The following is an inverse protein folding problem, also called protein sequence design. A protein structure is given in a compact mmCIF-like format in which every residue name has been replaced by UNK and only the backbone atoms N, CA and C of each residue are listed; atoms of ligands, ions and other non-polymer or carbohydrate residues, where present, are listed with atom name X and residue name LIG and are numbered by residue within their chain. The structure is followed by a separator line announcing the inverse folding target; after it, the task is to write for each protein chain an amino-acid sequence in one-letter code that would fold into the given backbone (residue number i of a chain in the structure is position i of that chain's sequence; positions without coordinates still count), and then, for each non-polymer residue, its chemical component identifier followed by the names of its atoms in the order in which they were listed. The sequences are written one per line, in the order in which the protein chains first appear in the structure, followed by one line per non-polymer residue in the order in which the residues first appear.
data_IF_231024274994
#
_entry.id   IF_231024274994
#
_cell.length_a   1.000
_cell.length_b   1.000
_cell.length_c   1.000
_cell.angle_alpha   90.00
_cell.angle_beta   90.00
_cell.angle_gamma   90.00
#
_symmetry.space_group_name_H-M   'P 1'
#
loop_
_entity.id
_entity.type
_entity.pdbx_description
1 polymer ?
#
# COMPACT_ATOMS: atom_id res chain seq x y z
N UNK A 1 9.31 -0.42 31.51
CA UNK A 1 8.48 0.99 31.19
C UNK A 1 9.22 2.42 31.09
N UNK A 2 10.31 2.50 32.46
CA UNK A 2 10.77 4.13 32.42
C UNK A 2 12.27 4.17 31.15
N UNK A 3 12.99 3.15 30.59
CA UNK A 3 13.82 2.98 29.91
C UNK A 3 13.35 3.53 28.48
N UNK A 4 11.82 3.14 27.68
CA UNK A 4 11.64 3.15 26.85
C UNK A 4 10.79 4.56 26.53
N UNK A 5 10.31 5.38 27.68
CA UNK A 5 10.07 6.56 27.69
C UNK A 5 10.94 7.63 27.71
N UNK A 6 12.29 7.34 28.33
CA UNK A 6 13.51 7.92 28.12
C UNK A 6 14.36 8.36 26.76
N UNK A 7 13.87 7.62 26.09
CA UNK A 7 14.60 7.27 24.51
C UNK A 7 13.57 7.80 23.56
N UNK A 8 12.42 7.86 23.86
CA UNK A 8 11.52 8.84 22.81
C UNK A 8 11.93 9.80 22.80
N UNK A 9 11.77 10.62 24.42
CA UNK A 9 12.04 12.31 24.85
C UNK A 9 13.28 12.39 23.72
N UNK A 10 14.47 11.66 24.07
CA UNK A 10 15.63 12.10 23.39
C UNK A 10 15.67 12.23 21.56
N UNK A 11 15.29 11.47 21.09
CA UNK A 11 14.78 11.08 19.44
C UNK A 11 13.88 12.20 19.50
N UNK A 12 12.38 13.04 20.26
CA UNK A 12 12.10 13.81 20.10
C UNK A 12 12.90 15.29 19.84
N UNK A 13 13.89 15.39 21.65
CA UNK A 13 14.25 16.48 21.38
C UNK A 13 15.37 16.58 19.92
N UNK A 14 16.19 15.55 20.02
CA UNK A 14 17.50 15.40 18.89
C UNK A 14 17.40 15.99 17.71
N UNK A 15 15.58 15.08 17.26
CA UNK A 15 15.19 15.72 15.81
C UNK A 15 14.87 17.13 16.16
N UNK A 16 14.16 17.65 17.02
CA UNK A 16 14.26 19.00 16.96
C UNK A 16 15.28 20.02 16.92
N UNK A 17 16.41 20.20 17.51
CA UNK A 17 17.66 20.34 17.82
C UNK A 17 18.09 20.00 16.14
N UNK A 18 17.81 18.84 15.36
CA UNK A 18 18.99 18.60 14.18
C UNK A 18 17.74 19.99 13.34
N UNK A 19 16.65 19.96 13.27
CA UNK A 19 15.81 21.03 12.31
C UNK A 19 16.50 22.65 12.51
N UNK A 20 16.54 23.03 13.79
CA UNK A 20 16.45 24.29 14.10
C UNK A 20 18.31 24.55 13.74
N UNK A 21 19.12 23.69 14.07
CA UNK A 21 20.45 24.00 13.57
C UNK A 21 20.60 23.96 12.34
N UNK A 22 19.87 23.42 11.27
CA UNK A 22 19.80 23.58 10.15
C UNK A 22 19.27 24.93 9.86
N UNK A 23 18.00 25.29 9.97
CA UNK A 23 17.83 26.49 10.13
C UNK A 23 18.44 27.86 10.07
N UNK A 24 19.62 27.43 11.26
CA UNK A 24 20.77 28.82 11.71
C UNK A 24 21.72 28.53 10.85
N UNK A 25 21.99 27.27 10.38
CA UNK A 25 23.42 26.75 9.77
C UNK A 25 23.17 27.05 8.09
N UNK A 26 22.00 27.00 7.54
CA UNK A 26 22.06 27.42 6.75
C UNK A 26 21.94 28.98 5.85
N UNK A 27 22.79 29.17 4.95
CA UNK A 27 22.92 30.73 4.30
C UNK A 27 21.98 31.12 3.93
N UNK A 28 22.33 32.83 3.80
CA UNK A 28 20.90 34.18 3.86
C UNK A 28 20.58 34.04 2.52
N UNK A 29 21.27 33.63 1.66
CA UNK A 29 21.01 33.65 0.06
C UNK A 29 19.57 32.38 -0.14
N UNK A 30 19.12 31.83 1.26
CA UNK A 30 17.23 31.04 1.27
C UNK A 30 16.51 32.48 2.23
N UNK A 31 15.71 32.27 1.61
CA UNK A 31 14.78 32.39 2.71
C UNK A 31 14.15 32.39 4.20
N UNK A 32 13.56 32.68 4.96
CA UNK A 32 13.17 32.27 6.06
C UNK A 32 12.52 30.85 6.03
N UNK A 33 11.04 30.82 4.71
CA UNK A 33 10.60 30.41 4.64
C UNK A 33 11.39 29.25 3.99
N UNK A 34 12.07 29.18 3.40
CA UNK A 34 12.75 28.35 2.98
C UNK A 34 13.86 27.14 3.77
N UNK A 35 14.43 27.70 4.29
CA UNK A 35 15.22 27.53 5.76
C UNK A 35 14.05 26.83 6.66
N UNK A 36 13.24 27.11 7.05
CA UNK A 36 12.05 26.47 7.58
C UNK A 36 11.25 25.16 7.30
N UNK A 37 11.45 25.37 6.09
CA UNK A 37 10.83 24.34 5.24
C UNK A 37 11.51 23.28 5.38
N UNK A 38 12.85 23.46 5.18
CA UNK A 38 13.89 22.44 4.60
C UNK A 38 14.16 21.72 6.52
N UNK A 39 13.94 22.99 7.48
CA UNK A 39 13.80 21.96 9.27
C UNK A 39 13.08 20.83 9.17
N UNK A 40 11.48 21.69 8.91
CA UNK A 40 11.02 20.91 9.09
C UNK A 40 10.72 19.39 8.20
N UNK A 41 11.15 18.97 6.93
CA UNK A 41 11.75 18.06 5.90
C UNK A 41 12.26 17.15 7.17
N UNK A 42 13.64 17.78 7.49
CA UNK A 42 14.62 16.99 8.10
C UNK A 42 14.24 16.06 9.23
N UNK A 43 13.28 17.23 10.31
CA UNK A 43 12.81 16.82 11.27
C UNK A 43 11.36 15.65 10.90
N UNK A 44 10.44 15.72 10.14
CA UNK A 44 9.99 14.54 9.47
C UNK A 44 10.57 13.16 9.28
N UNK A 45 11.49 13.52 8.31
CA UNK A 45 12.42 12.37 8.15
C UNK A 45 12.98 11.86 9.13
N UNK A 46 13.68 12.37 10.20
CA UNK A 46 14.16 11.75 11.65
C UNK A 46 13.46 11.46 11.79
N UNK A 47 11.68 11.76 12.20
CA UNK A 47 10.77 10.78 13.26
C UNK A 47 10.42 9.83 12.40
N UNK A 48 10.39 9.95 11.27
CA UNK A 48 9.62 8.65 10.48
C UNK A 48 10.53 7.70 10.96
N UNK A 49 11.79 7.89 10.70
CA UNK A 49 12.92 6.65 10.82
C UNK A 49 13.35 6.23 11.93
N UNK A 50 12.82 7.44 13.10
CA UNK A 50 13.01 7.19 14.89
C UNK A 50 11.52 6.35 15.42
N UNK A 51 10.62 6.72 14.73
CA UNK A 51 9.31 6.73 15.41
C UNK A 51 9.16 7.09 16.89
N UNK A 52 9.24 7.98 17.09
CA UNK A 52 9.50 8.26 18.62
C UNK A 52 7.82 8.69 18.92
N UNK A 53 7.59 9.27 17.82
CA UNK A 53 5.31 9.39 17.93
C UNK A 53 4.98 8.76 16.66
N UNK A 54 3.71 8.94 16.76
CA UNK A 54 2.78 8.54 15.48
C UNK A 54 3.74 8.92 13.86
N UNK A 55 3.51 8.07 12.93
CA UNK A 55 3.56 8.33 11.51
C UNK A 55 2.73 9.62 11.46
N UNK A 56 1.22 9.48 11.88
CA UNK A 56 0.45 10.29 11.52
C UNK A 56 0.56 12.09 12.08
N UNK A 57 0.79 11.82 13.28
CA UNK A 57 1.38 12.82 14.24
C UNK A 57 2.23 14.03 13.62
N UNK A 58 3.83 12.67 13.11
CA UNK A 58 4.71 13.63 11.99
C UNK A 58 4.45 14.04 10.70
N UNK A 59 3.22 13.76 10.06
CA UNK A 59 2.87 14.15 9.06
C UNK A 59 1.78 15.62 8.77
N UNK A 60 1.82 15.51 10.34
CA UNK A 60 0.94 17.11 11.07
C UNK A 60 1.93 18.58 10.93
N UNK A 61 3.03 17.93 10.83
CA UNK A 61 4.49 18.71 11.41
C UNK A 61 3.89 20.24 10.45
N UNK A 62 3.99 20.19 9.24
CA UNK A 62 3.96 21.05 7.89
C UNK A 62 2.56 22.02 8.16
N UNK A 63 1.63 21.58 8.86
CA UNK A 63 0.79 22.56 8.94
C UNK A 63 0.92 23.00 10.38
N UNK A 64 1.50 22.43 11.51
CA UNK A 64 1.62 23.26 12.74
C UNK A 64 2.64 24.03 12.21
N UNK A 65 3.51 24.25 11.56
CA UNK A 65 4.86 24.97 11.70
C UNK A 65 4.53 26.12 10.41
N UNK A 66 3.49 25.94 10.03
CA UNK A 66 3.38 26.96 8.69
C UNK A 66 2.21 27.82 9.08
N UNK A 67 1.23 27.39 10.37
CA UNK A 67 0.54 28.15 11.00
C UNK A 67 1.36 29.41 12.12
N UNK A 68 2.80 28.99 12.12
CA UNK A 68 3.87 30.29 12.89
C UNK A 68 4.68 30.80 12.10
N UNK A 69 5.01 30.34 10.86
CA UNK A 69 5.80 30.67 9.65
C UNK A 69 5.28 31.67 8.89
N UNK A 70 4.31 30.95 8.64
CA UNK A 70 3.60 31.54 6.90
C UNK A 70 4.41 31.12 5.55
N UNK A 71 4.57 29.67 5.38
CA UNK A 71 5.66 29.43 4.51
C UNK A 71 4.88 29.62 3.41
N UNK A 72 3.63 29.29 3.47
CA UNK A 72 2.35 29.44 1.97
C UNK A 72 1.36 29.99 3.00
N UNK A 73 0.64 30.09 1.83
CA UNK A 73 -0.66 30.79 2.17
C UNK A 73 -1.57 29.24 2.96
N UNK A 74 -2.26 29.71 4.37
CA UNK A 74 -2.71 28.41 4.79
C UNK A 74 -4.34 27.86 3.94
N UNK A 75 -4.79 28.92 3.59
CA UNK A 75 -5.46 27.58 2.43
C UNK A 75 -5.37 26.89 1.41
N UNK A 76 -3.77 27.47 0.95
CA UNK A 76 -3.10 26.54 0.15
C UNK A 76 -2.27 25.16 0.71
N UNK A 77 -2.11 25.30 2.14
CA UNK A 77 -1.71 24.16 2.55
C UNK A 77 -2.42 23.37 2.70
N UNK A 78 -3.94 23.90 3.52
CA UNK A 78 -5.21 23.11 3.89
C UNK A 78 -5.73 22.38 2.74
N UNK A 79 -5.59 23.12 0.98
CA UNK A 79 -5.89 22.20 0.45
C UNK A 79 -4.86 21.13 -0.39
N UNK A 80 -3.51 21.08 -0.10
CA UNK A 80 -3.06 20.25 -0.40
C UNK A 80 -2.91 18.77 0.38
N UNK A 81 -3.71 19.33 2.06
CA UNK A 81 -4.01 18.06 2.67
C UNK A 81 -4.91 17.42 2.49
N UNK A 82 -6.46 17.89 1.74
CA UNK A 82 -7.24 17.61 1.38
C UNK A 82 -7.49 17.52 -0.13
N UNK A 83 -6.01 17.55 -0.81
CA UNK A 83 -6.55 17.32 -2.35
C UNK A 83 -7.23 15.85 -2.99
N UNK A 84 -7.97 15.71 -4.28
CA UNK A 84 -8.56 15.05 -4.84
C UNK A 84 -7.46 13.28 -4.48
N UNK A 85 -6.46 13.60 -4.31
CA UNK A 85 -5.71 12.39 -4.43
C UNK A 85 -5.93 11.79 -3.43
N UNK A 86 -5.89 12.69 -1.84
CA UNK A 86 -5.81 12.52 -0.48
C UNK A 86 -6.97 11.55 -0.27
N UNK A 87 -8.15 12.13 -1.29
CA UNK A 87 -9.71 11.78 -0.87
C UNK A 87 -9.50 10.36 -1.83
N UNK A 88 -8.94 9.98 -2.48
CA UNK A 88 -8.97 8.72 -3.56
C UNK A 88 -8.44 7.67 -2.90
N UNK A 89 -7.49 7.79 -1.75
CA UNK A 89 -6.28 7.19 -1.29
C UNK A 89 -7.13 6.73 0.08
N UNK A 90 -7.99 7.92 0.72
CA UNK A 90 -9.18 7.34 1.66
C UNK A 90 -9.80 6.55 1.38
N UNK A 91 -10.75 6.72 0.29
CA UNK A 91 -11.75 5.72 -0.36
C UNK A 91 -11.45 4.47 -0.52
N UNK A 92 -10.33 4.32 -1.23
CA UNK A 92 -9.45 3.14 -1.62
C UNK A 92 -9.46 2.32 0.16
N UNK A 93 -8.70 3.20 0.80
CA UNK A 93 -8.12 2.37 2.08
C UNK A 93 -9.20 2.16 3.05
N UNK A 94 -10.57 2.53 2.84
CA UNK A 94 -11.77 2.08 3.67
C UNK A 94 -11.93 0.64 2.79
N UNK A 95 -12.16 0.98 1.65
CA UNK A 95 -12.61 -0.59 0.98
C UNK A 95 -11.99 -1.49 1.14
N UNK A 96 -10.65 -0.84 1.28
CA UNK A 96 -9.57 -2.32 1.29
C UNK A 96 -9.98 -2.68 2.80
N UNK A 97 -10.11 -2.45 3.91
CA UNK A 97 -10.13 -2.34 5.02
C UNK A 97 -11.78 -2.88 5.27
N UNK A 98 -12.66 -2.71 4.73
CA UNK A 98 -13.64 -3.32 4.65
C UNK A 98 -13.32 -5.32 4.05
N UNK A 99 -12.16 -5.26 3.13
CA UNK A 99 -11.62 -6.80 2.73
C UNK A 99 -11.36 -7.38 4.15
N UNK A 100 -10.29 -6.62 4.87
CA UNK A 100 -9.63 -7.34 5.53
C UNK A 100 -10.41 -7.78 6.87
N UNK A 101 -11.31 -6.73 7.30
CA UNK A 101 -12.40 -6.57 8.40
C UNK A 101 -13.07 -7.77 7.79
N UNK A 102 -13.80 -8.29 6.66
CA UNK A 102 -14.75 -9.14 5.99
C UNK A 102 -13.96 -10.48 5.80
N UNK A 103 -12.22 -10.43 6.73
CA UNK A 103 -11.54 -11.78 6.11
C UNK A 103 -11.96 -12.36 4.44
N UNK A 104 -12.07 -11.53 3.45
CA UNK A 104 -12.06 -11.77 1.88
C UNK A 104 -10.95 -11.77 1.61
N UNK A 105 -9.98 -10.97 1.82
CA UNK A 105 -8.76 -11.02 1.22
C UNK A 105 -8.15 -12.67 1.73
N UNK A 106 -8.14 -12.76 2.94
CA UNK A 106 -7.71 -14.58 3.57
C UNK A 106 -8.28 -15.63 2.69
N UNK A 107 -9.40 -15.26 2.09
CA UNK A 107 -10.14 -16.29 1.55
C UNK A 107 -9.44 -16.39 -0.20
N UNK A 108 -9.43 -15.09 -0.32
CA UNK A 108 -8.82 -15.30 -2.26
C UNK A 108 -7.38 -16.00 -2.04
N UNK A 109 -6.67 -15.48 -1.20
CA UNK A 109 -5.47 -16.42 -1.02
C UNK A 109 -5.49 -17.43 -1.21
N UNK A 110 -6.12 -18.13 0.18
CA UNK A 110 -6.67 -19.34 0.52
C UNK A 110 -6.74 -19.93 -1.13
N UNK A 111 -8.06 -19.91 -1.25
CA UNK A 111 -8.79 -20.40 -2.25
C UNK A 111 -7.78 -20.62 -3.39
N UNK A 112 -7.33 -19.62 -3.88
CA UNK A 112 -6.26 -19.59 -4.79
C UNK A 112 -5.09 -20.57 -4.64
N UNK A 113 -4.09 -20.62 -3.57
CA UNK A 113 -3.39 -21.76 -3.22
C UNK A 113 -3.80 -23.16 -2.71
N UNK A 114 -4.82 -23.38 -2.70
CA UNK A 114 -5.38 -24.77 -2.43
C UNK A 114 -5.78 -25.45 -3.74
N UNK A 115 -5.49 -25.00 -4.97
CA UNK A 115 -5.64 -25.80 -5.75
C UNK A 115 -4.15 -26.65 -6.19
N UNK A 116 -3.40 -26.32 -5.49
CA UNK A 116 -1.91 -26.47 -6.01
C UNK A 116 -1.16 -27.40 -5.19
N UNK A 117 0.14 -27.74 -6.22
CA UNK A 117 1.18 -28.72 -5.79
C UNK A 117 1.89 -28.63 -4.45
N UNK A 118 2.95 -29.77 -3.68
CA UNK A 118 3.74 -29.43 -3.02
C UNK A 118 5.32 -28.70 -3.19
N UNK A 119 5.40 -28.54 -4.84
CA UNK A 119 6.66 -28.21 -4.82
C UNK A 119 7.13 -26.46 -4.75
N UNK A 120 8.01 -26.34 -4.21
CA UNK A 120 8.28 -24.87 -3.72
C UNK A 120 8.42 -24.03 -4.80
N UNK A 121 9.14 -24.32 -6.07
CA UNK A 121 9.28 -23.35 -7.42
C UNK A 121 7.37 -23.18 -7.83
N UNK A 122 6.65 -23.98 -7.46
CA UNK A 122 5.15 -23.29 -8.31
C UNK A 122 4.73 -22.74 -6.80
N UNK A 123 4.65 -22.99 -5.35
CA UNK A 123 4.35 -21.88 -4.48
C UNK A 123 5.05 -20.50 -4.18
N UNK A 124 6.19 -20.21 -4.22
CA UNK A 124 7.03 -19.10 -5.16
C UNK A 124 5.92 -18.49 -6.28
N UNK A 125 5.74 -19.22 -7.23
CA UNK A 125 5.10 -18.25 -8.65
C UNK A 125 3.93 -17.82 -7.61
N UNK A 126 3.32 -18.62 -7.16
CA UNK A 126 1.64 -18.68 -7.33
C UNK A 126 1.67 -17.37 -5.90
N UNK A 127 2.94 -17.30 -4.79
CA UNK A 127 2.71 -16.22 -4.27
C UNK A 127 3.02 -14.72 -4.47
N UNK A 128 3.95 -15.04 -5.76
CA UNK A 128 4.17 -13.82 -6.22
C UNK A 128 3.02 -12.90 -7.05
N UNK A 129 2.70 -13.76 -7.74
CA UNK A 129 1.62 -13.69 -8.60
C UNK A 129 0.12 -13.58 -7.91
N UNK A 130 -0.10 -13.90 -6.84
CA UNK A 130 -1.45 -13.27 -5.95
C UNK A 130 -1.17 -12.17 -5.26
N UNK A 131 0.07 -11.83 -4.62
CA UNK A 131 0.74 -10.68 -3.84
C UNK A 131 0.45 -9.70 -5.60
N UNK A 132 1.10 -10.24 -6.48
CA UNK A 132 1.05 -8.93 -7.73
C UNK A 132 -0.28 -8.48 -8.03
N UNK A 133 -1.25 -9.79 -8.19
CA UNK A 133 -2.21 -9.35 -8.55
C UNK A 133 -3.27 -8.38 -7.83
N UNK A 134 -3.08 -8.73 -6.28
CA UNK A 134 -4.01 -7.89 -5.00
C UNK A 134 -3.27 -7.01 -4.91
N UNK A 135 -1.93 -6.71 -5.40
CA UNK A 135 -1.51 -5.13 -4.70
C UNK A 135 -1.31 -4.16 -5.73
N UNK A 136 -2.12 -4.51 -7.16
CA UNK A 136 -2.54 -3.70 -7.71
C UNK A 136 -3.69 -2.95 -7.69
N UNK A 137 -4.70 -3.27 -6.49
CA UNK A 137 -6.03 -3.00 -6.25
C UNK A 137 -6.02 -2.59 -4.86
N UNK A 138 -4.82 -2.89 -3.71
CA UNK A 138 -4.82 -2.84 -2.57
C UNK A 138 -3.52 -2.34 -2.28
N UNK A 139 -3.28 -1.27 -1.06
CA UNK A 139 -2.04 -1.34 -0.40
C UNK A 139 -0.65 -2.49 -0.36
N UNK A 140 0.05 -2.36 -0.53
CA UNK A 140 1.26 -3.13 -0.77
C UNK A 140 1.20 -3.97 0.48
N UNK A 141 1.24 -2.81 1.86
CA UNK A 141 1.78 -3.16 3.14
C UNK A 141 0.11 -4.45 3.52
N UNK A 142 -1.06 -3.75 2.84
CA UNK A 142 -2.24 -4.82 3.76
C UNK A 142 -2.02 -6.10 2.75
N UNK A 143 -1.45 -6.52 1.64
CA UNK A 143 -1.37 -7.69 0.30
C UNK A 143 0.02 -8.29 1.51
N UNK A 144 1.19 -7.89 1.86
CA UNK A 144 1.99 -8.55 2.83
C UNK A 144 1.65 -8.85 4.01
N UNK A 145 0.53 -7.82 4.69
CA UNK A 145 0.51 -8.57 6.22
C UNK A 145 -0.43 -9.65 6.16
N UNK A 146 -1.45 -9.66 5.12
CA UNK A 146 -2.70 -10.86 4.48
C UNK A 146 -1.67 -12.11 4.25
N UNK A 147 -0.94 -12.56 3.79
CA UNK A 147 -0.21 -12.96 3.03
C UNK A 147 1.10 -13.82 3.50
N UNK A 148 1.75 -13.02 4.56
CA UNK A 148 2.99 -13.25 4.76
C UNK A 148 2.72 -14.21 6.14
N UNK A 149 1.61 -13.88 6.88
CA UNK A 149 1.65 -15.30 7.95
C UNK A 149 0.88 -16.41 7.18
N UNK A 150 0.25 -16.55 5.79
CA UNK A 150 -0.31 -17.69 5.32
C UNK A 150 0.99 -18.56 5.17
N UNK A 151 1.71 -18.06 4.90
CA UNK A 151 2.95 -18.67 3.84
C UNK A 151 3.80 -19.32 5.54
N UNK A 152 4.27 -18.14 6.41
CA UNK A 152 4.89 -18.55 7.87
C UNK A 152 4.00 -19.79 8.12
N UNK A 153 2.56 -19.41 8.07
CA UNK A 153 2.42 -20.76 8.72
C UNK A 153 1.97 -22.09 8.16
N UNK A 154 1.99 -21.83 7.24
CA UNK A 154 2.57 -23.39 6.25
C UNK A 154 4.28 -23.56 6.17
N UNK A 155 4.88 -22.74 6.31
CA UNK A 155 6.14 -23.23 6.54
C UNK A 155 6.41 -24.10 7.87
N UNK A 156 5.72 -23.59 8.73
CA UNK A 156 5.50 -23.64 10.03
C UNK A 156 5.39 -25.78 10.40
N UNK A 157 3.88 -25.16 9.51
CA UNK A 157 2.98 -26.83 9.47
C UNK A 157 3.61 -28.00 8.76
N UNK A 158 4.76 -27.90 7.50
CA UNK A 158 5.43 -28.78 7.02
C UNK A 158 6.86 -29.20 7.77
N UNK A 159 6.97 -28.43 8.84
CA UNK A 159 8.63 -28.81 9.93
C UNK A 159 9.41 -28.49 8.66
N UNK A 160 9.57 -27.75 8.08
CA UNK A 160 10.65 -27.14 7.42
C UNK A 160 11.24 -25.75 7.85
N UNK A 161 12.16 -25.58 8.42
CA UNK A 161 12.85 -24.76 9.46
C UNK A 161 12.18 -23.30 9.32
N UNK A 162 11.29 -22.27 9.60
CA UNK A 162 11.01 -20.77 9.35
C UNK A 162 12.22 -19.86 8.85
N UNK A 163 13.53 -20.67 9.23
CA UNK A 163 14.92 -19.55 8.61
C UNK A 163 15.73 -20.12 7.59
N UNK A 164 14.56 -21.01 7.22
CA UNK A 164 15.34 -22.07 5.72
C UNK A 164 15.22 -21.06 4.67
N UNK A 165 16.18 -21.37 3.73
CA UNK A 165 16.18 -20.63 2.67
C UNK A 165 14.95 -20.72 1.77
N UNK A 166 14.02 -22.09 1.80
CA UNK A 166 12.71 -21.75 1.51
C UNK A 166 11.84 -21.08 1.94
N UNK A 167 11.55 -20.45 3.06
CA UNK A 167 10.52 -19.72 3.61
C UNK A 167 11.17 -18.82 3.60
N UNK A 168 12.47 -18.31 3.50
CA UNK A 168 13.05 -17.01 2.73
C UNK A 168 12.26 -16.31 1.45
N UNK A 169 12.14 -17.20 0.55
CA UNK A 169 12.40 -16.79 -1.04
C UNK A 169 10.75 -17.07 -1.00
N UNK A 170 10.28 -17.75 -0.45
CA UNK A 170 8.39 -17.50 -0.45
C UNK A 170 7.96 -16.00 0.05
N UNK A 171 8.63 -15.92 1.29
CA UNK A 171 8.41 -13.99 2.08
C UNK A 171 8.68 -13.30 1.07
N UNK A 172 10.18 -13.22 0.43
CA UNK A 172 10.50 -12.66 -0.59
C UNK A 172 9.71 -12.40 -2.00
N UNK A 173 9.29 -13.65 -2.26
CA UNK A 173 8.24 -13.62 -3.61
C UNK A 173 7.16 -12.88 -2.82
N UNK A 174 6.60 -12.85 -2.00
CA UNK A 174 5.26 -11.92 -1.74
C UNK A 174 5.67 -10.45 -1.67
N UNK A 175 7.17 -10.39 -0.92
CA UNK A 175 7.03 -8.37 -0.81
C UNK A 175 7.44 -8.13 -2.33
N UNK A 176 7.94 -9.03 -3.14
CA UNK A 176 8.02 -8.32 -4.52
C UNK A 176 7.09 -8.36 -5.69
N UNK A 177 6.59 -9.61 -5.30
CA UNK A 177 4.69 -9.47 -5.92
C UNK A 177 4.27 -8.41 -5.74
N UNK A 178 4.01 -7.86 -4.20
CA UNK A 178 3.27 -6.90 -3.98
C UNK A 178 3.99 -5.65 -4.33
N UNK A 179 5.13 -5.40 -4.22
CA UNK A 179 5.80 -4.17 -4.65
C UNK A 179 5.65 -3.49 -5.83
N UNK A 180 5.70 -4.87 -7.14
CA UNK A 180 5.45 -4.26 -8.31
C UNK A 180 4.16 -4.41 -8.58
N UNK A 181 3.23 -5.55 -8.47
CA UNK A 181 1.79 -5.33 -8.77
C UNK A 181 1.37 -3.67 -8.40
N UNK A 182 2.21 -3.10 -6.82
CA UNK A 182 1.47 -1.76 -6.94
C UNK A 182 1.76 -0.90 -8.08
N UNK A 183 2.83 -1.27 -8.71
CA UNK A 183 2.45 -0.06 -10.10
C UNK A 183 1.75 -0.30 -11.01
N UNK A 184 0.91 -1.59 -11.23
CA UNK A 184 -0.05 -2.15 -11.80
C UNK A 184 -1.34 -1.08 -12.29
N UNK A 185 -2.11 -0.17 -11.31
CA UNK A 185 -3.17 0.63 -11.48
C UNK A 185 -2.72 1.99 -10.73
N UNK A 186 -3.53 3.08 -10.80
CA UNK A 186 -3.52 4.06 -10.54
C UNK A 186 -3.71 3.85 -8.74
N UNK A 187 -4.67 2.86 -8.30
CA UNK A 187 -4.90 2.59 -7.06
C UNK A 187 -4.10 1.78 -6.15
N UNK A 188 -2.87 1.06 -6.82
CA UNK A 188 -2.11 -0.33 -6.20
C UNK A 188 -1.03 0.59 -5.38
N UNK A 189 -0.59 1.92 -5.76
CA UNK A 189 0.39 3.07 -5.21
C UNK A 189 -0.16 4.26 -4.88
N UNK A 190 0.01 4.90 -3.94
CA UNK A 190 -0.24 6.65 -3.79
C UNK A 190 0.85 7.25 -4.72
N UNK A 191 1.99 6.64 -4.79
CA UNK A 191 3.05 7.22 -5.76
C UNK A 191 2.64 7.64 -7.53
N UNK A 192 2.10 6.53 -7.63
CA UNK A 192 1.06 6.06 -9.27
C UNK A 192 0.62 7.76 -8.89
N UNK A 193 -0.80 8.16 -7.64
CA UNK A 193 -1.76 9.36 -8.36
C UNK A 193 -0.40 10.18 -8.03
N UNK A 194 0.25 10.66 -7.16
CA UNK A 194 1.07 12.16 -7.54
C UNK A 194 2.04 11.83 -8.91
N UNK A 195 2.20 11.00 -9.29
CA UNK A 195 2.75 11.03 -10.68
C UNK A 195 1.54 11.48 -12.18
N UNK A 196 0.76 10.66 -11.53
CA UNK A 196 -0.65 11.40 -12.45
C UNK A 196 -1.28 12.56 -12.31
N UNK A 197 -1.23 12.82 -11.30
CA UNK A 197 -1.63 14.49 -10.84
C UNK A 197 -0.61 15.53 -11.62
N UNK A 198 0.95 15.37 -11.41
CA UNK A 198 1.95 15.97 -12.03
C UNK A 198 1.71 15.94 -13.43
N UNK A 199 1.44 14.73 -14.06
CA UNK A 199 1.03 14.69 -15.49
C UNK A 199 -0.56 15.20 -16.43
N UNK A 200 -0.92 15.58 -15.12
CA UNK A 200 -2.34 16.45 -15.43
C UNK A 200 -2.19 18.21 -15.37
N UNK A 201 -1.06 18.25 -14.13
CA UNK A 201 -0.91 19.46 -14.29
C UNK A 201 0.05 19.93 -15.25
N UNK A 202 1.14 19.16 -15.60
CA UNK A 202 2.09 19.39 -17.28
C UNK A 202 0.82 19.77 -18.37
N UNK A 203 -0.18 18.77 -18.53
CA UNK A 203 -0.29 18.33 -19.35
C UNK A 203 -1.98 19.18 -20.30
N UNK A 204 -2.61 19.75 -18.67
CA UNK A 204 -3.79 20.39 -18.90
C UNK A 204 -4.97 19.61 -18.89
N UNK A 205 -4.78 18.32 -18.83
CA UNK A 205 -6.14 17.47 -19.20
C UNK A 205 -6.00 16.59 -17.87
N UNK A 206 -7.07 15.95 -17.97
CA UNK A 206 -7.67 14.49 -17.27
C UNK A 206 -6.84 13.06 -17.81
N UNK A 207 -6.07 12.90 -16.73
CA UNK A 207 -5.53 11.24 -17.24
C UNK A 207 -6.22 10.29 -16.92
N UNK A 208 -6.54 9.61 -18.20
CA UNK A 208 -7.30 8.47 -17.85
C UNK A 208 -6.73 7.00 -16.85
N UNK A 209 -7.22 6.53 -16.46
CA UNK A 209 -6.91 5.25 -15.86
C UNK A 209 -6.43 4.20 -16.19
N UNK A 210 -7.33 3.99 -17.69
CA UNK A 210 -6.43 3.09 -18.47
C UNK A 210 -5.81 3.21 -19.17
N UNK A 211 -4.89 4.48 -19.22
CA UNK A 211 -3.45 4.91 -19.56
C UNK A 211 -2.66 4.44 -18.93
N UNK A 212 -3.01 4.62 -17.88
CA UNK A 212 -1.88 4.35 -16.81
C UNK A 212 -1.93 2.60 -17.06
N UNK A 213 -2.51 1.99 -16.57
CA UNK A 213 -2.69 0.71 -16.69
C UNK A 213 -2.38 0.12 -18.11
N UNK A 214 -2.79 0.57 -19.41
CA UNK A 214 -1.83 0.10 -20.68
C UNK A 214 -0.38 0.57 -20.73
N UNK A 215 0.26 1.04 -20.20
CA UNK A 215 1.21 1.79 -19.69
C UNK A 215 2.32 0.98 -19.04
N UNK A 216 1.75 0.61 -18.24
CA UNK A 216 2.55 0.14 -16.85
C UNK A 216 2.53 -1.32 -17.24
N UNK A 217 1.54 -2.26 -17.34
CA UNK A 217 1.23 -3.19 -17.24
C UNK A 217 2.33 -4.57 -18.67
N UNK A 218 2.67 -3.79 -19.95
CA UNK A 218 3.59 -4.25 -20.25
C UNK A 218 5.10 -4.03 -19.75
N UNK A 219 5.45 -3.58 -19.34
CA UNK A 219 6.66 -3.32 -18.05
C UNK A 219 6.92 -4.23 -16.73
N UNK A 220 5.66 -4.04 -16.37
CA UNK A 220 5.26 -5.24 -14.99
C UNK A 220 5.62 -6.63 -15.48
N UNK A 221 4.98 -7.11 -16.59
CA UNK A 221 5.21 -8.53 -16.92
C UNK A 221 6.71 -8.77 -17.50
N UNK A 222 7.54 -7.83 -18.08
CA UNK A 222 8.62 -8.00 -18.09
C UNK A 222 9.38 -8.33 -16.92
N UNK A 223 9.30 -7.14 -15.86
CA UNK A 223 9.73 -7.09 -14.22
C UNK A 223 9.21 -8.28 -13.80
N UNK A 224 7.87 -9.09 -14.07
CA UNK A 224 7.79 -9.87 -13.28
C UNK A 224 8.41 -10.89 -13.74
N UNK A 225 8.64 -11.45 -15.13
CA UNK A 225 9.49 -12.71 -15.60
C UNK A 225 10.87 -12.45 -15.30
N UNK A 226 11.48 -11.33 -15.41
CA UNK A 226 12.89 -11.63 -14.68
C UNK A 226 13.04 -11.77 -13.10
N UNK A 227 11.89 -11.56 -12.57
CA UNK A 227 11.97 -11.45 -10.51
C UNK A 227 11.61 -13.45 -10.61
N UNK A 228 10.79 -13.31 -11.29
CA UNK A 228 9.90 -15.13 -11.04
C UNK A 228 11.20 -15.79 -11.64
N UNK A 229 11.81 -15.70 -13.09
CA UNK A 229 13.59 -16.06 -13.44
C UNK A 229 14.41 -16.18 -12.13
N UNK A 230 14.63 -15.36 -11.46
CA UNK A 230 15.64 -14.96 -10.56
C UNK A 230 15.39 -16.11 -9.46
N UNK A 231 14.10 -15.80 -8.57
CA UNK A 231 13.85 -16.61 -7.98
C UNK A 231 13.53 -17.91 -7.94
N UNK A 232 13.11 -18.51 -9.17
CA UNK A 232 12.92 -19.72 -9.34
C UNK A 232 14.67 -20.31 -9.17
N UNK A 233 15.37 -19.69 -9.70
CA UNK A 233 16.78 -20.22 -10.41
C UNK A 233 17.69 -20.04 -8.42
N UNK A 234 17.11 -19.42 -8.14
CA UNK A 234 17.49 -19.09 -6.48
C UNK A 234 17.74 -20.56 -5.71
N UNK A 235 18.21 -20.74 -5.25
CA UNK A 235 19.16 -22.16 -4.32
C UNK A 235 18.05 -22.22 -2.86
N UNK A 236 17.12 -23.42 -2.79
CA UNK A 236 16.01 -23.75 -1.87
C UNK A 236 16.92 -24.65 -0.58
N UNK A 237 16.61 -24.91 0.18
CA UNK A 237 16.86 -26.13 0.59
C UNK A 237 15.56 -27.59 0.54
N UNK A 238 14.90 -27.14 0.20
CA UNK A 238 13.70 -27.90 -0.21
C UNK A 238 12.98 -28.05 -1.64
N UNK A 239 12.55 -28.90 -2.55
CA UNK A 239 12.35 -29.30 -3.58
C UNK A 239 10.60 -29.10 -3.30
N UNK A 240 10.15 -29.67 -2.04
CA UNK A 240 8.81 -29.85 -1.60
C UNK A 240 8.43 -29.12 -0.50
N UNK A 241 6.93 -28.83 -0.11
CA UNK A 241 6.81 -28.05 1.46
C UNK A 241 6.01 -29.67 1.27
N UNK A 242 5.62 -30.49 2.38
CA UNK A 242 5.07 -31.46 2.40
C UNK A 242 3.98 -30.95 3.20
N UNK A 243 2.68 -31.19 3.11
CA UNK A 243 1.39 -31.15 3.94
C UNK A 243 1.08 -30.08 3.47
N UNK A 244 1.66 -28.52 2.45
CA UNK A 244 0.87 -27.46 2.17
C UNK A 244 0.18 -27.61 1.51
N UNK A 245 -0.67 -28.46 1.00
CA UNK A 245 -2.40 -28.99 0.40
C UNK A 245 -3.20 -28.84 1.00
N UNK A 246 -2.82 -29.84 2.09
CA UNK A 246 -3.59 -30.30 2.80
C UNK A 246 -4.06 -28.59 3.93
N UNK A 247 -2.77 -28.05 4.33
CA UNK A 247 -2.45 -26.85 5.41
C UNK A 247 -3.67 -25.89 4.78
N UNK A 248 -3.63 -25.65 3.50
CA UNK A 248 -4.30 -24.44 2.71
C UNK A 248 -6.06 -25.20 2.79
N UNK A 249 -6.58 -26.21 2.42
CA UNK A 249 -7.81 -26.65 2.37
C UNK A 249 -8.24 -26.70 4.20
N UNK A 250 -7.46 -26.83 5.18
CA UNK A 250 -7.82 -26.99 6.44
C UNK A 250 -8.24 -25.49 6.44
N UNK A 251 -7.49 -24.62 6.25
CA UNK A 251 -7.26 -23.13 6.74
C UNK A 251 -8.66 -22.33 5.79
N UNK A 252 -8.99 -23.01 4.48
CA UNK A 252 -10.36 -22.49 3.85
C UNK A 252 -11.19 -22.47 4.59
N UNK A 253 -11.33 -24.36 4.65
CA UNK A 253 -12.45 -24.70 5.30
C UNK A 253 -12.87 -24.43 6.91
N UNK A 254 -12.45 -23.68 8.07
CA UNK A 254 -11.90 -22.86 8.92
C UNK A 254 -12.38 -21.72 8.42
N UNK A 255 -12.30 -21.09 7.53
CA UNK A 255 -13.19 -20.38 7.50
C UNK A 255 -15.00 -19.87 7.30
N UNK A 256 -15.05 -21.30 6.85
CA UNK A 256 -16.45 -21.69 6.59
C UNK A 256 -17.24 -21.09 5.36
N UNK A 257 -18.65 -20.60 5.17
CA UNK A 257 -18.81 -20.53 4.08
C UNK A 257 -18.51 -19.09 3.97
N UNK A 258 -19.16 -18.47 2.40
CA UNK A 258 -18.76 -17.10 2.04
C UNK A 258 -19.24 -15.97 2.91
N UNK A 259 -19.55 -15.38 3.96
CA UNK A 259 -20.62 -14.39 4.32
C UNK A 259 -20.81 -13.25 3.70
N UNK A 260 -22.32 -12.85 3.54
CA UNK A 260 -22.65 -11.98 3.03
C UNK A 260 -21.87 -10.73 2.70
N UNK A 261 -21.43 -10.57 4.18
CA UNK A 261 -20.39 -8.99 4.08
C UNK A 261 -19.09 -9.08 3.21
N UNK A 262 -18.65 -10.37 2.87
CA UNK A 262 -17.45 -10.47 2.25
C UNK A 262 -17.76 -10.20 0.77
N UNK A 263 -18.91 -10.56 -0.02
CA UNK A 263 -20.20 -10.32 -0.89
C UNK A 263 -20.27 -8.39 -0.72
N UNK A 264 -20.50 -8.36 -0.24
CA UNK A 264 -20.91 -6.91 -0.23
C UNK A 264 -19.71 -6.19 -0.39
N UNK A 265 -18.65 -6.21 0.40
CA UNK A 265 -17.06 -5.31 0.40
C UNK A 265 -16.58 -5.72 -1.12
N UNK A 266 -17.01 -6.80 -1.33
CA UNK A 266 -16.41 -7.59 -3.39
C UNK A 266 -17.08 -6.48 -4.08
N UNK A 267 -18.43 -6.35 -3.95
CA UNK A 267 -19.47 -5.63 -5.17
C UNK A 267 -18.63 -4.08 -4.69
N UNK A 268 -18.59 -3.47 -3.82
CA UNK A 268 -18.22 -1.91 -3.92
C UNK A 268 -17.17 -2.04 -4.42
N UNK A 269 -16.24 -2.68 -3.81
CA UNK A 269 -14.60 -2.39 -4.80
C UNK A 269 -14.78 -2.46 -6.01
N UNK A 270 -15.56 -3.64 -6.45
CA UNK A 270 -15.72 -3.98 -8.14
C UNK A 270 -16.44 -2.88 -8.67
N UNK A 271 -17.53 -2.39 -8.35
CA UNK A 271 -18.48 -1.02 -8.68
C UNK A 271 -17.78 -0.05 -8.83
N UNK A 272 -16.75 0.14 -7.27
CA UNK A 272 -15.68 1.51 -7.12
C UNK A 272 -14.52 1.35 -9.04
N UNK A 273 -14.07 0.37 -8.64
CA UNK A 273 -12.90 0.31 -9.73
C UNK A 273 -13.65 0.35 -11.33
N UNK A 274 -14.89 -0.30 -12.05
CA UNK A 274 -15.95 -0.52 -12.78
C UNK A 274 -15.99 0.86 -13.54
N UNK A 275 -16.58 1.81 -12.36
CA UNK A 275 -16.55 3.32 -12.17
C UNK A 275 -15.49 4.06 -12.89
N UNK A 276 -14.62 3.76 -12.06
CA UNK A 276 -13.48 4.63 -11.74
C UNK A 276 -12.71 4.35 -13.79
N UNK A 277 -12.86 3.26 -13.90
CA UNK A 277 -12.27 2.73 -15.48
C UNK A 277 -13.38 3.05 -16.40
N UNK A 278 -14.70 3.12 -16.12
CA UNK A 278 -15.64 3.79 -17.11
C UNK A 278 -15.91 5.33 -17.05
N UNK A 279 -14.88 6.22 -16.63
CA UNK A 279 -15.15 7.82 -16.80
C UNK A 279 -15.03 8.05 -17.92
N UNK A 280 -14.36 7.58 -19.14
CA UNK A 280 -15.03 8.14 -20.62
C UNK A 280 -16.36 8.14 -20.88
N UNK A 281 -17.25 7.27 -20.21
CA UNK A 281 -18.49 6.64 -21.08
C UNK A 281 -19.68 7.94 -20.09
N UNK A 282 -18.98 8.74 -18.58
CA UNK A 282 -20.01 9.52 -18.64
C UNK A 282 -19.50 10.91 -18.04
N UNK A 283 -18.48 10.89 -18.06
CA UNK A 283 -17.53 12.23 -17.99
C UNK A 283 -18.29 13.42 -18.78
N UNK A 284 -18.72 13.12 -19.91
CA UNK A 284 -19.58 14.55 -20.28
C UNK A 284 -20.85 15.24 -19.85
N UNK A 285 -21.51 13.62 -18.95
CA UNK A 285 -22.92 13.92 -18.41
C UNK A 285 -22.79 14.40 -16.91
N UNK A 286 -21.41 13.98 -16.32
CA UNK A 286 -20.85 14.48 -15.12
C UNK A 286 -19.28 14.68 -14.82
N UNK A 287 -19.48 15.74 -15.15
CA UNK A 287 -17.64 15.99 -15.23
C UNK A 287 -16.77 15.91 -13.69
N UNK A 288 -17.94 16.62 -12.83
CA UNK A 288 -17.18 16.40 -11.52
C UNK A 288 -17.14 15.41 -10.94
N UNK A 289 -17.55 13.83 -11.26
CA UNK A 289 -17.40 13.00 -10.69
C UNK A 289 -16.15 12.06 -11.33
N UNK A 290 -15.16 12.41 -11.06
CA UNK A 290 -13.74 11.89 -11.00
C UNK A 290 -13.57 10.65 -10.32
N UNK A 291 -12.69 9.95 -10.39
CA UNK A 291 -12.41 8.46 -9.87
C UNK A 291 -11.90 8.81 -7.98
N UNK A 292 -11.25 10.09 -7.59
CA UNK A 292 -11.20 10.12 -5.96
C UNK A 292 -12.46 10.08 -5.44
N UNK A 293 -13.47 11.08 -6.27
CA UNK A 293 -14.82 10.82 -5.51
C UNK A 293 -15.28 9.80 -6.12
N UNK A 294 -16.04 9.19 -6.73
CA UNK A 294 -16.14 7.84 -6.82
C UNK A 294 -15.57 6.57 -5.60
N UNK A 295 -14.07 7.10 -5.30
CA UNK A 295 -13.98 5.89 -4.37
C UNK A 295 -14.11 6.35 -2.82
N UNK A 296 -14.00 7.68 -3.00
CA UNK A 296 -14.93 8.18 -1.59
C UNK A 296 -16.46 7.85 -0.95
N UNK A 297 -16.82 8.42 -2.20
CA UNK A 297 -18.78 8.04 -2.17
C UNK A 297 -18.85 6.26 -1.84
N UNK A 298 -18.36 5.86 -2.50
CA UNK A 298 -18.04 4.20 -2.66
C UNK A 298 -17.65 3.44 -1.34
N UNK A 299 -16.76 4.41 -0.95
CA UNK A 299 -15.80 3.79 0.48
C UNK A 299 -17.14 4.26 1.43
N UNK A 300 -17.80 5.14 1.69
CA UNK A 300 -18.50 5.79 2.57
C UNK A 300 -20.05 4.97 3.01
N UNK A 301 -20.11 3.77 1.78
CA UNK A 301 -20.90 2.59 1.93
C UNK A 301 -20.57 1.63 2.50
N UNK A 302 -19.10 1.57 2.80
CA UNK A 302 -18.40 0.29 3.23
C UNK A 302 -18.88 0.39 5.01
N UNK A 303 -18.96 1.68 5.67
CA UNK A 303 -19.64 1.76 7.11
C UNK A 303 -21.00 1.07 7.03
N UNK A 304 -22.03 0.70 6.28
CA UNK A 304 -22.93 0.09 6.30
C UNK A 304 -23.13 -1.58 7.00
N UNK A 305 -21.37 -2.74 6.42
CA UNK A 305 -20.79 -3.24 6.75
C UNK A 305 -21.18 -3.54 8.38
N UNK A 306 -21.77 -4.31 9.03
CA UNK A 306 -21.73 -5.01 10.38
C UNK A 306 -20.60 -5.51 10.52
N UNK A 307 -20.03 -5.40 11.51
CA UNK A 307 -18.70 -5.82 11.89
C UNK A 307 -19.48 -7.17 12.39
#
# INVERSE_FOLDING_TARGET
MKKHGISKLIYIVSGIAAAILIVVLLPDIFSIQAKVALGVIILMLFWWVTRPVHIAVTALLPLAVNSVFEMIPMNNMLGDYFNPIVLLIFGASVLTAAWTIQGLDKRIALKSLSGLGMNVNIQIILFFLISLVMSAFMPNMVVVTALCPIAYSMVEYSGAGTDSKTSFSLLLSIAWGAGLGGFATPMGGAMNLVAISALEEYSGSEFLYWRWVTNAVPYILILAAVTLIFMVLVKKDSKVIPGSRQFYREQLVSLGKTKRGEIYALVLFILAVVLAFARPLYSAILPGLTPPYIFLIIGLFAFFLRS
#
